data_IF_834335678364
#
_entry.id   IF_834335678364
#
_cell.length_a   1.000
_cell.length_b   1.000
_cell.length_c   1.000
_cell.angle_alpha   90.00
_cell.angle_beta   90.00
_cell.angle_gamma   90.00
#
_symmetry.space_group_name_H-M   'P 1'
#
loop_
_entity.id
_entity.type
_entity.pdbx_description
1 polymer ?
#
# COMPACT_ATOMS: atom_id res chain seq x y z
N UNK A 1 30.75 1.63 -19.76
CA UNK A 1 31.86 2.30 -19.61
C UNK A 1 31.89 3.73 -20.31
N UNK A 2 30.53 3.61 -21.45
CA UNK A 2 30.76 4.83 -22.34
C UNK A 2 29.99 5.79 -21.83
N UNK A 3 28.88 5.65 -20.97
CA UNK A 3 28.17 6.53 -20.61
C UNK A 3 28.26 7.58 -19.07
N UNK A 4 29.08 7.36 -18.46
CA UNK A 4 30.08 7.95 -17.38
C UNK A 4 31.31 9.57 -17.77
N UNK A 5 31.49 9.56 -18.92
CA UNK A 5 31.93 10.44 -19.74
C UNK A 5 31.62 12.14 -20.39
N UNK A 6 30.35 12.26 -20.23
CA UNK A 6 29.04 12.91 -20.88
C UNK A 6 28.85 13.92 -19.48
N UNK A 7 29.20 13.81 -18.74
CA UNK A 7 28.59 14.61 -17.41
C UNK A 7 29.97 15.62 -16.72
N UNK A 8 31.11 15.01 -17.14
CA UNK A 8 32.04 15.88 -16.68
C UNK A 8 32.70 16.97 -17.57
N UNK A 9 32.30 17.21 -18.56
CA UNK A 9 32.54 17.94 -19.39
C UNK A 9 31.90 19.58 -19.44
N UNK A 10 31.18 19.60 -18.55
CA UNK A 10 30.97 20.80 -17.99
C UNK A 10 30.91 21.86 -16.96
N UNK A 11 31.82 21.39 -16.20
CA UNK A 11 32.25 22.04 -14.80
C UNK A 11 33.35 22.17 -15.19
N UNK A 12 33.65 24.06 -14.97
CA UNK A 12 34.89 24.40 -14.75
C UNK A 12 35.54 24.32 -13.69
N UNK A 13 36.56 23.69 -13.37
CA UNK A 13 37.19 23.53 -11.86
C UNK A 13 38.10 24.79 -11.38
N UNK A 14 37.91 25.76 -12.12
CA UNK A 14 38.81 26.91 -11.59
C UNK A 14 37.57 27.84 -11.40
N UNK A 15 36.30 27.47 -11.74
CA UNK A 15 34.90 28.55 -11.48
C UNK A 15 35.05 28.82 -9.48
N UNK A 16 35.73 30.71 -9.62
CA UNK A 16 35.94 31.01 -8.20
C UNK A 16 34.50 30.73 -7.22
N UNK A 17 33.45 30.50 -7.66
CA UNK A 17 31.93 30.21 -7.06
C UNK A 17 32.00 28.77 -6.54
N UNK A 18 32.36 27.66 -7.70
CA UNK A 18 31.82 26.39 -7.60
C UNK A 18 33.27 26.23 -6.24
N UNK A 19 34.83 26.63 -6.22
CA UNK A 19 36.03 26.58 -5.35
C UNK A 19 35.23 26.81 -3.88
N UNK A 20 34.68 28.16 -4.05
CA UNK A 20 33.49 28.90 -2.65
C UNK A 20 32.69 28.01 -2.18
N UNK A 21 32.13 27.40 -3.49
CA UNK A 21 31.02 25.81 -2.76
C UNK A 21 31.80 25.00 -1.47
N UNK A 22 32.89 24.52 -2.35
CA UNK A 22 33.82 23.49 -1.95
C UNK A 22 34.31 23.34 -0.52
N UNK A 23 34.82 24.95 -0.34
CA UNK A 23 35.83 25.34 0.64
C UNK A 23 34.89 25.95 1.69
N UNK A 24 33.33 25.78 1.88
CA UNK A 24 32.44 26.55 2.74
C UNK A 24 32.34 25.32 3.83
N UNK A 25 32.92 25.54 5.09
CA UNK A 25 32.64 24.59 6.58
C UNK A 25 31.14 23.60 6.39
N UNK A 26 30.64 23.10 6.79
CA UNK A 26 29.38 22.84 6.91
C UNK A 26 28.50 23.25 7.82
N UNK A 27 28.94 23.75 8.57
CA UNK A 27 28.04 24.38 9.49
C UNK A 27 27.62 25.95 8.81
N UNK A 28 28.42 26.58 7.70
CA UNK A 28 28.15 27.71 7.36
C UNK A 28 27.26 27.26 5.96
N UNK A 29 27.23 26.10 5.41
CA UNK A 29 26.65 25.83 4.25
C UNK A 29 25.11 25.37 4.87
N UNK A 30 24.99 24.86 6.25
CA UNK A 30 23.52 24.59 6.79
C UNK A 30 23.27 25.86 7.12
N UNK A 31 23.55 26.97 7.79
CA UNK A 31 23.24 28.45 8.04
C UNK A 31 22.61 29.48 6.64
N UNK A 32 23.05 29.08 5.90
CA UNK A 32 23.33 29.64 4.42
C UNK A 32 21.81 29.27 3.69
N UNK A 33 21.85 27.95 4.12
CA UNK A 33 20.39 26.96 3.98
C UNK A 33 19.07 27.75 4.46
N UNK A 34 19.42 27.70 5.43
CA UNK A 34 18.26 28.17 6.46
C UNK A 34 17.89 29.62 6.73
N UNK A 35 19.10 30.49 6.10
CA UNK A 35 19.08 31.97 5.46
C UNK A 35 17.58 31.83 4.45
N UNK A 36 18.33 31.01 3.35
CA UNK A 36 17.39 31.17 2.36
C UNK A 36 16.21 30.44 2.48
N UNK A 37 15.92 29.82 3.49
CA UNK A 37 14.72 29.32 3.41
C UNK A 37 14.11 30.38 4.54
N UNK A 38 14.88 31.26 5.27
CA UNK A 38 13.74 32.10 5.80
C UNK A 38 13.55 33.23 5.36
N UNK A 39 14.17 33.66 4.30
CA UNK A 39 14.15 34.43 3.06
C UNK A 39 12.63 34.65 2.07
N UNK A 40 12.73 33.27 1.80
CA UNK A 40 11.50 32.94 1.26
C UNK A 40 10.53 32.62 1.87
N UNK A 41 10.22 32.16 3.53
CA UNK A 41 8.82 32.49 4.29
C UNK A 41 8.51 33.46 4.27
N UNK A 42 9.70 34.31 5.02
CA UNK A 42 9.61 35.88 5.13
C UNK A 42 8.74 36.69 3.57
N UNK A 43 9.24 36.58 2.63
CA UNK A 43 8.18 36.88 1.45
C UNK A 43 7.13 36.52 1.39
N UNK A 44 6.97 34.94 1.18
CA UNK A 44 5.46 34.52 1.32
C UNK A 44 4.39 35.87 2.06
N UNK A 45 5.34 35.32 3.73
CA UNK A 45 4.01 36.17 4.68
C UNK A 45 3.99 37.62 4.27
N UNK A 46 4.55 37.87 3.55
CA UNK A 46 4.50 39.69 3.29
C UNK A 46 3.83 39.81 1.71
N UNK A 47 3.42 39.04 1.07
CA UNK A 47 2.73 38.68 0.06
C UNK A 47 1.52 39.53 0.12
N UNK A 48 1.05 40.26 -0.16
CA UNK A 48 -0.65 40.91 -0.16
C UNK A 48 -1.43 39.99 -0.72
N UNK A 49 -0.92 39.08 -2.08
CA UNK A 49 -2.66 37.85 -2.10
C UNK A 49 -2.34 37.17 -1.34
N UNK A 50 -1.24 36.63 -0.67
CA UNK A 50 -1.52 35.78 0.44
C UNK A 50 -2.19 35.80 1.46
N UNK A 51 -1.70 37.13 2.01
CA UNK A 51 -2.59 37.91 3.04
C UNK A 51 -4.07 37.80 2.67
N UNK A 52 -4.59 38.18 1.92
CA UNK A 52 -5.71 38.55 1.13
C UNK A 52 -6.45 37.32 0.75
N UNK A 53 -5.92 36.20 0.48
CA UNK A 53 -6.79 34.77 0.24
C UNK A 53 -6.55 34.01 1.68
N UNK A 54 -5.80 34.65 2.26
CA UNK A 54 -5.87 33.90 4.36
C UNK A 54 -7.34 34.68 4.73
N UNK A 55 -7.23 35.91 4.08
CA UNK A 55 -8.57 36.58 4.91
C UNK A 55 -9.89 36.51 4.82
N UNK A 56 -10.14 36.16 3.29
CA UNK A 56 -11.19 35.01 2.82
C UNK A 56 -11.54 34.00 3.39
N UNK A 57 -10.26 33.18 3.89
CA UNK A 57 -10.48 32.04 4.02
C UNK A 57 -10.98 32.15 5.68
N UNK A 58 -10.24 32.81 6.09
CA UNK A 58 -10.91 32.49 7.49
C UNK A 58 -12.30 33.84 7.96
N UNK A 59 -12.92 34.53 6.74
CA UNK A 59 -14.16 35.20 6.92
C UNK A 59 -14.94 33.69 6.49
N UNK A 60 -14.59 33.36 5.39
CA UNK A 60 -15.56 32.14 5.10
C UNK A 60 -15.97 31.10 6.08
N UNK A 61 -14.99 31.02 7.14
CA UNK A 61 -14.91 29.67 8.05
C UNK A 61 -15.44 30.50 9.06
N UNK A 62 -15.47 32.27 9.62
CA UNK A 62 -16.31 32.45 10.44
C UNK A 62 -17.53 32.82 10.61
N UNK A 63 -18.25 32.67 8.99
CA UNK A 63 -19.45 32.45 8.90
C UNK A 63 -20.34 31.02 8.77
N UNK A 64 -19.39 29.96 9.07
CA UNK A 64 -19.83 28.50 9.12
C UNK A 64 -19.85 28.32 10.37
N UNK A 65 -20.65 28.70 11.05
CA UNK A 65 -20.86 28.25 12.64
C UNK A 65 -21.12 27.25 13.31
N UNK A 66 -20.23 25.88 12.57
CA UNK A 66 -19.70 24.45 13.04
C UNK A 66 -18.54 23.74 13.52
N UNK A 67 -18.32 24.34 14.73
CA UNK A 67 -16.75 23.03 15.78
C UNK A 67 -15.81 23.59 15.75
N UNK A 68 -15.11 23.83 16.90
CA UNK A 68 -13.42 24.29 16.87
C UNK A 68 -12.53 22.91 17.21
N UNK A 69 -11.47 23.33 16.08
CA UNK A 69 -10.28 22.89 16.97
C UNK A 69 -9.11 21.99 16.24
N UNK A 70 -9.85 21.13 15.86
CA UNK A 70 -8.81 20.08 14.77
C UNK A 70 -8.85 20.12 13.65
N UNK A 71 -9.87 20.84 12.86
CA UNK A 71 -9.85 20.82 10.95
C UNK A 71 -9.53 22.00 10.44
N UNK A 72 -8.76 23.21 11.46
CA UNK A 72 -8.17 24.04 10.94
C UNK A 72 -6.96 23.93 10.63
N UNK A 73 -6.09 22.76 11.64
CA UNK A 73 -4.71 22.35 11.58
C UNK A 73 -4.36 21.51 10.08
N UNK A 74 -5.06 20.54 9.93
CA UNK A 74 -5.55 19.73 8.64
C UNK A 74 -5.76 20.60 7.57
N UNK A 75 -6.81 21.08 7.46
CA UNK A 75 -7.24 22.53 6.22
C UNK A 75 -5.72 23.45 6.00
N UNK A 76 -5.18 23.87 7.26
CA UNK A 76 -4.18 24.60 6.48
C UNK A 76 -2.80 24.02 6.20
N UNK A 77 -2.96 22.68 6.72
CA UNK A 77 -1.29 22.27 6.56
C UNK A 77 -1.89 21.18 4.55
N UNK A 78 -3.44 21.11 4.35
CA UNK A 78 -3.73 20.57 2.85
C UNK A 78 -3.32 21.68 1.88
N UNK A 79 -3.51 22.79 2.85
CA UNK A 79 -3.54 24.49 1.71
C UNK A 79 -2.16 24.37 1.84
N UNK A 80 -1.19 24.74 2.73
CA UNK A 80 0.20 24.78 2.72
C UNK A 80 0.65 23.52 1.59
N UNK A 81 0.16 22.34 1.74
CA UNK A 81 0.41 21.46 0.46
C UNK A 81 0.02 21.31 -0.51
N UNK A 82 -0.87 22.07 -0.96
CA UNK A 82 -1.29 21.98 -2.46
C UNK A 82 -0.66 23.88 -2.99
N UNK A 83 -0.54 24.40 -2.32
CA UNK A 83 0.63 25.56 -2.58
C UNK A 83 1.97 25.41 -2.62
N UNK A 84 2.32 24.28 -2.86
CA UNK A 84 4.05 24.11 -2.79
C UNK A 84 3.44 22.87 -3.78
N UNK A 85 3.14 22.14 -4.24
CA UNK A 85 2.34 21.14 -4.95
C UNK A 85 2.28 22.11 -6.22
N UNK A 86 1.61 23.21 -6.38
CA UNK A 86 1.17 23.83 -7.90
C UNK A 86 1.55 25.25 -7.73
N UNK A 87 3.04 25.34 -7.57
CA UNK A 87 3.78 26.49 -8.09
C UNK A 87 3.82 26.31 -9.65
N UNK A 88 3.50 27.29 -10.18
CA UNK A 88 3.50 27.26 -11.74
C UNK A 88 5.13 27.51 -12.34
N UNK A 89 5.47 26.39 -12.85
CA UNK A 89 6.73 26.38 -13.55
C UNK A 89 7.29 25.15 -13.70
N UNK A 90 7.00 24.17 -14.17
CA UNK A 90 7.48 23.32 -15.40
C UNK A 90 6.49 22.23 -15.95
N UNK A 91 6.37 22.08 -16.81
CA UNK A 91 5.85 20.96 -17.82
C UNK A 91 6.52 19.74 -17.49
N UNK A 92 5.51 18.63 -17.53
CA UNK A 92 6.08 17.06 -17.61
C UNK A 92 6.65 17.07 -18.72
N UNK A 93 7.87 16.92 -19.17
CA UNK A 93 8.78 16.41 -19.72
C UNK A 93 8.91 15.23 -19.45
N UNK A 94 8.76 14.04 -20.33
CA UNK A 94 8.69 12.90 -20.20
C UNK A 94 10.28 12.23 -20.17
N UNK A 95 10.55 11.35 -19.21
CA UNK A 95 11.92 10.92 -18.36
C UNK A 95 12.08 10.80 -17.07
N UNK A 96 12.75 9.11 -16.85
CA UNK A 96 12.47 8.82 -15.49
C UNK A 96 13.38 10.04 -14.91
N UNK A 97 13.47 10.25 -13.49
CA UNK A 97 14.46 11.09 -12.87
C UNK A 97 13.72 11.35 -11.03
N UNK A 98 14.48 10.98 -10.32
CA UNK A 98 14.18 11.31 -8.98
C UNK A 98 14.06 12.66 -8.55
N UNK A 99 13.10 13.43 -8.29
CA UNK A 99 12.84 14.31 -7.18
C UNK A 99 13.30 14.52 -6.42
N UNK A 100 14.17 15.09 -5.62
CA UNK A 100 14.46 15.78 -4.08
C UNK A 100 13.85 16.38 -3.95
N UNK A 101 12.34 16.18 -3.44
CA UNK A 101 11.42 17.64 -2.79
C UNK A 101 10.48 16.55 -2.40
N UNK A 102 10.41 16.03 -1.33
CA UNK A 102 9.71 15.14 -0.68
C UNK A 102 8.17 15.18 -0.29
N UNK A 103 7.52 15.18 -1.55
CA UNK A 103 6.00 15.50 -1.85
C UNK A 103 5.52 14.13 -0.84
N UNK A 104 5.10 13.81 0.40
CA UNK A 104 4.25 12.80 0.95
C UNK A 104 2.60 12.57 -0.28
N UNK A 105 3.14 10.84 -0.63
CA UNK A 105 1.75 10.72 -1.56
C UNK A 105 0.64 10.65 -0.66
N UNK A 106 -0.49 11.46 -0.78
CA UNK A 106 -1.69 11.29 0.04
C UNK A 106 -2.38 9.85 -0.10
N UNK A 107 -2.74 9.30 1.17
CA UNK A 107 -3.20 8.33 1.04
C UNK A 107 -4.69 8.29 0.55
N UNK A 108 -5.73 9.52 0.37
CA UNK A 108 -6.90 9.71 0.46
C UNK A 108 -6.30 10.54 -0.79
N UNK A 109 -5.88 10.31 -2.28
CA UNK A 109 -6.09 11.07 -3.39
C UNK A 109 -7.38 11.15 -4.54
N UNK A 110 -8.23 10.37 -3.58
CA UNK A 110 -9.70 10.54 -4.66
C UNK A 110 -10.07 12.35 -4.15
N UNK A 111 -9.69 12.63 -5.59
CA UNK A 111 -10.81 14.35 -5.85
C UNK A 111 -11.57 14.61 -6.85
N UNK A 112 -12.23 15.28 -6.73
CA UNK A 112 -13.24 15.62 -7.73
C UNK A 112 -13.87 14.65 -8.43
N UNK A 113 -14.05 14.44 -9.75
CA UNK A 113 -14.45 13.41 -10.92
C UNK A 113 -14.40 11.97 -10.55
N UNK A 114 -13.23 11.80 -9.89
CA UNK A 114 -12.57 10.14 -8.88
C UNK A 114 -13.46 9.84 -7.44
N UNK A 115 -14.61 11.11 -7.18
CA UNK A 115 -15.16 11.28 -5.88
C UNK A 115 -16.28 10.74 -6.41
N UNK A 116 -16.89 11.33 -7.38
CA UNK A 116 -18.14 10.74 -8.06
C UNK A 116 -18.64 8.89 -8.53
N UNK A 117 -16.85 8.32 -9.05
CA UNK A 117 -16.91 7.44 -9.50
C UNK A 117 -17.40 6.45 -8.79
N UNK A 118 -16.87 6.71 -7.53
CA UNK A 118 -17.39 5.64 -6.60
C UNK A 118 -18.41 5.70 -5.12
N UNK A 119 -18.90 4.44 -5.11
CA UNK A 119 -20.01 5.11 -3.79
C UNK A 119 -18.96 5.33 -2.20
N UNK A 120 -19.74 5.60 -1.73
CA UNK A 120 -19.23 6.54 -0.36
C UNK A 120 -18.33 5.25 0.61
N UNK A 121 -19.45 3.91 0.65
CA UNK A 121 -18.83 2.94 1.52
C UNK A 121 -17.44 2.41 0.53
N UNK A 122 -16.85 2.35 -0.92
CA UNK A 122 -15.82 2.19 -1.42
C UNK A 122 -15.04 3.02 -1.19
N UNK A 123 -15.12 4.46 -1.20
CA UNK A 123 -14.82 5.08 -1.08
C UNK A 123 -13.54 5.28 0.35
N UNK A 124 -14.18 4.79 1.12
CA UNK A 124 -13.92 4.96 2.57
C UNK A 124 -13.25 3.47 2.97
N UNK A 125 -13.78 2.25 2.13
CA UNK A 125 -12.48 0.63 1.95
C UNK A 125 -11.23 1.29 1.70
N UNK A 126 -11.22 2.06 0.09
CA UNK A 126 -10.29 2.17 -0.31
C UNK A 126 -9.18 3.01 0.27
N UNK A 127 -9.57 3.94 1.39
CA UNK A 127 -8.57 4.73 2.15
C UNK A 127 -8.86 3.87 3.19
N UNK A 128 -9.16 3.21 3.87
CA UNK A 128 -8.82 2.22 5.23
C UNK A 128 -7.57 1.23 4.35
N UNK A 129 -7.68 0.18 3.44
CA UNK A 129 -6.78 -0.19 2.39
C UNK A 129 -5.67 0.45 2.81
N UNK A 130 -5.10 1.52 1.64
CA UNK A 130 -4.45 2.48 1.28
C UNK A 130 -3.74 2.80 2.52
N UNK A 131 -4.38 3.26 3.86
CA UNK A 131 -3.72 3.45 5.31
C UNK A 131 -3.07 1.96 6.05
N UNK A 132 -3.69 1.08 5.60
CA UNK A 132 -2.89 -0.10 6.25
C UNK A 132 -1.22 -0.64 5.43
N UNK A 133 -2.13 -0.65 3.70
CA UNK A 133 -0.23 -0.70 3.24
C UNK A 133 0.73 0.50 3.59
N UNK A 134 -0.01 1.43 3.79
CA UNK A 134 1.17 2.70 5.07
C UNK A 134 1.67 2.13 5.73
N UNK A 135 0.32 1.45 6.98
CA UNK A 135 1.03 0.96 8.35
C UNK A 135 2.11 -0.17 7.78
N UNK A 136 1.75 -1.06 7.47
CA UNK A 136 2.56 -2.49 7.05
C UNK A 136 4.05 -1.87 6.39
N UNK A 137 4.22 -0.54 5.73
CA UNK A 137 5.85 -0.30 5.19
C UNK A 137 5.91 0.55 6.26
N UNK A 138 5.18 1.10 7.33
CA UNK A 138 6.10 1.73 8.69
C UNK A 138 6.10 1.02 9.85
N UNK A 139 5.24 -0.05 10.05
CA UNK A 139 6.06 -1.42 10.71
C UNK A 139 7.06 -2.43 10.11
N UNK A 140 7.65 -1.81 8.72
CA UNK A 140 8.52 -3.20 8.29
C UNK A 140 8.53 -4.13 7.68
N UNK A 141 7.20 -4.74 7.87
CA UNK A 141 6.72 -5.86 7.77
C UNK A 141 6.06 -6.20 6.15
N UNK A 142 6.77 -5.24 5.14
CA UNK A 142 6.56 -5.31 3.96
C UNK A 142 7.59 -6.19 3.06
N UNK A 143 7.74 -7.62 3.31
CA UNK A 143 8.89 -8.23 2.02
C UNK A 143 8.38 -8.78 1.17
N UNK A 144 8.37 -7.36 0.38
CA UNK A 144 8.85 -7.20 -1.33
C UNK A 144 7.32 -6.89 -1.87
N UNK A 145 7.39 -7.07 -3.16
CA UNK A 145 5.69 -6.50 -3.79
C UNK A 145 4.51 -7.56 -3.80
N UNK A 146 4.98 -9.03 -3.14
CA UNK A 146 3.85 -10.28 -3.26
C UNK A 146 3.20 -10.26 -1.88
N UNK A 147 3.33 -9.25 -0.97
CA UNK A 147 2.52 -9.21 -0.22
C UNK A 147 1.28 -8.79 0.15
N UNK A 148 -0.11 -9.36 0.41
CA UNK A 148 -1.13 -8.48 -0.07
C UNK A 148 -2.13 -8.62 0.79
N UNK A 149 -2.94 -7.03 0.75
CA UNK A 149 -3.96 -6.74 1.54
C UNK A 149 -5.39 -6.60 0.99
N UNK A 150 -6.25 -7.63 0.72
CA UNK A 150 -7.45 -7.75 0.10
C UNK A 150 -9.14 -7.20 0.86
N UNK A 151 -10.07 -6.78 0.40
CA UNK A 151 -10.80 -6.43 1.27
C UNK A 151 -12.22 -6.39 0.09
N UNK A 152 -13.28 -7.33 0.75
CA UNK A 152 -14.91 -7.54 0.32
C UNK A 152 -15.33 -6.03 0.01
N UNK A 153 -15.61 -5.44 -0.96
CA UNK A 153 -16.13 -4.51 -1.24
C UNK A 153 -17.97 -4.66 -0.77
N UNK A 154 -18.50 -5.17 -0.60
CA UNK A 154 -19.94 -5.79 -0.82
C UNK A 154 -20.25 -7.20 -0.50
N UNK A 155 -21.28 -7.69 0.52
CA UNK A 155 -21.13 -8.81 0.65
C UNK A 155 -22.38 -9.63 -0.57
N UNK A 156 -23.07 -8.86 -1.19
CA UNK A 156 -24.16 -9.57 -2.04
C UNK A 156 -23.15 -9.26 -3.70
N UNK A 157 -21.90 -8.84 -3.81
CA UNK A 157 -21.32 -8.95 -4.94
C UNK A 157 -19.36 -9.00 -4.46
N UNK A 158 -19.72 -10.39 -5.12
CA UNK A 158 -17.74 -10.91 -5.21
C UNK A 158 -16.79 -9.76 -5.92
N UNK A 159 -16.72 -8.41 -5.38
CA UNK A 159 -16.14 -7.69 -5.40
C UNK A 159 -14.94 -7.39 -4.50
N UNK A 160 -13.69 -7.38 -4.59
CA UNK A 160 -12.40 -6.87 -3.92
C UNK A 160 -11.49 -6.00 -3.95
N UNK A 161 -11.59 -5.14 -3.49
CA UNK A 161 -10.04 -4.81 -3.85
C UNK A 161 -8.84 -4.65 -3.11
N UNK A 162 -7.50 -5.01 -4.37
CA UNK A 162 -6.10 -5.43 -4.27
C UNK A 162 -5.59 -4.51 -4.80
N UNK A 163 -4.23 -4.36 -4.29
CA UNK A 163 -3.05 -3.68 -3.99
C UNK A 163 -2.61 -3.86 -5.85
N UNK A 164 -2.22 -3.36 -6.81
CA UNK A 164 -1.68 -3.20 -8.20
C UNK A 164 -0.41 -3.81 -8.25
N UNK A 165 0.12 -4.88 -8.76
CA UNK A 165 1.57 -5.55 -8.36
C UNK A 165 2.41 -4.66 -9.15
N UNK A 166 3.14 -4.23 -8.59
CA UNK A 166 4.21 -3.69 -9.11
C UNK A 166 5.04 -2.71 -7.95
N UNK A 167 3.56 -2.18 -7.60
CA UNK A 167 3.68 -0.82 -6.26
C UNK A 167 4.44 -1.20 -5.38
N UNK A 168 5.14 -0.33 -4.85
CA UNK A 168 5.72 -0.30 -3.85
C UNK A 168 4.37 0.13 -2.25
N UNK A 169 4.69 -0.79 -0.95
CA UNK A 169 3.59 -0.33 0.36
C UNK A 169 3.32 0.94 0.27
N UNK A 170 4.36 1.76 0.83
CA UNK A 170 3.84 3.36 0.60
C UNK A 170 3.80 3.95 -0.82
N UNK A 171 3.48 3.66 -1.63
CA UNK A 171 3.04 3.69 -3.27
C UNK A 171 1.69 3.91 -3.63
N UNK A 172 1.30 3.05 -2.41
CA UNK A 172 -0.53 2.75 -2.51
C UNK A 172 -1.20 4.14 -1.88
N UNK A 173 -2.26 4.03 -3.32
CA UNK A 173 -3.50 5.45 -2.92
C UNK A 173 -4.78 4.68 -2.72
N UNK A 174 -5.73 5.34 -2.36
CA UNK A 174 -6.92 5.07 -3.03
C UNK A 174 -7.08 4.82 -4.40
N UNK A 175 -7.07 5.69 -4.78
CA UNK A 175 -7.53 5.77 -6.53
C UNK A 175 -6.63 4.67 -6.82
N UNK A 176 -5.20 4.47 -6.69
CA UNK A 176 -4.34 3.07 -7.32
C UNK A 176 -5.34 1.55 -7.05
N UNK A 177 -5.62 1.62 -6.40
CA UNK A 177 -6.45 0.25 -5.60
C UNK A 177 -7.10 -0.52 -6.83
N UNK A 178 -7.00 -1.47 -7.36
CA UNK A 178 -7.56 -2.50 -8.32
C UNK A 178 -9.27 -2.93 -7.71
N UNK A 179 -10.27 -2.93 -8.26
CA UNK A 179 -11.52 -3.87 -8.23
C UNK A 179 -11.26 -5.07 -8.82
N UNK A 180 -11.41 -6.07 -8.78
CA UNK A 180 -11.49 -7.33 -9.18
C UNK A 180 -12.56 -8.01 -8.88
N UNK A 181 -13.02 -9.32 -9.34
CA UNK A 181 -13.86 -10.54 -9.40
C UNK A 181 -12.94 -11.75 -8.48
N UNK A 182 -14.20 -12.51 -8.07
CA UNK A 182 -13.93 -13.84 -7.70
C UNK A 182 -12.65 -14.87 -8.62
N UNK A 183 -12.65 -14.12 -9.74
CA UNK A 183 -11.81 -14.95 -10.52
C UNK A 183 -10.36 -14.25 -11.37
N UNK A 184 -10.31 -12.89 -10.61
CA UNK A 184 -9.17 -11.83 -10.45
C UNK A 184 -9.23 -11.02 -11.89
N UNK A 185 -10.51 -11.06 -12.45
CA UNK A 185 -10.44 -9.81 -13.70
C UNK A 185 -10.69 -8.74 -12.87
N UNK A 186 -10.09 -7.58 -13.69
CA UNK A 186 -10.15 -6.13 -13.91
C UNK A 186 -11.46 -5.78 -13.94
N UNK A 187 -12.27 -5.49 -12.94
CA UNK A 187 -13.17 -4.79 -13.26
C UNK A 187 -13.07 -3.24 -13.41
N UNK A 188 -12.34 -2.55 -12.40
CA UNK A 188 -11.94 -1.39 -12.47
C UNK A 188 -10.52 -0.99 -12.09
N UNK A 189 -9.36 -0.74 -12.60
CA UNK A 189 -8.29 -0.29 -12.80
C UNK A 189 -7.67 0.94 -11.92
N UNK A 190 -8.61 1.79 -11.39
CA UNK A 190 -8.05 2.64 -10.65
C UNK A 190 -7.85 3.87 -11.52
N UNK A 191 -6.46 4.59 -10.94
CA UNK A 191 -5.42 5.08 -11.66
C UNK A 191 -4.58 4.67 -12.18
N UNK A 192 -4.61 3.40 -12.28
CA UNK A 192 -3.13 2.40 -12.52
C UNK A 192 -3.50 2.12 -13.84
N UNK A 193 -2.47 1.15 -14.58
CA UNK A 193 -2.69 0.23 -15.99
C UNK A 193 -1.70 -0.85 -15.39
N UNK A 194 -1.86 -1.29 -14.09
CA UNK A 194 -0.97 -2.28 -13.35
C UNK A 194 -2.15 -3.61 -13.39
N UNK A 195 -1.68 -4.59 -13.63
CA UNK A 195 -2.14 -6.01 -13.37
C UNK A 195 -2.38 -6.29 -11.79
N UNK A 196 -2.98 -7.64 -11.31
CA UNK A 196 -2.97 -8.21 -9.81
C UNK A 196 -1.63 -9.33 -10.28
N UNK A 197 -0.96 -9.56 -8.30
CA UNK A 197 -0.75 -10.67 -8.54
C UNK A 197 -1.56 -12.26 -8.69
N UNK A 198 -1.90 -12.93 -9.69
CA UNK A 198 -2.90 -13.84 -9.32
C UNK A 198 -2.73 -14.90 -8.73
N UNK A 199 -1.36 -15.16 -8.94
CA UNK A 199 -1.00 -16.34 -8.08
C UNK A 199 -1.30 -16.09 -6.60
N UNK A 200 -1.02 -14.77 -6.01
CA UNK A 200 -1.38 -14.20 -4.57
C UNK A 200 -2.88 -14.19 -4.04
N UNK A 201 -3.84 -13.86 -5.40
CA UNK A 201 -4.99 -13.46 -5.34
C UNK A 201 -6.26 -14.66 -5.50
N UNK A 202 -5.54 -16.19 -5.94
CA UNK A 202 -6.31 -17.44 -6.13
C UNK A 202 -6.28 -18.09 -4.22
N UNK A 203 -5.47 -17.63 -3.96
CA UNK A 203 -5.77 -17.71 -2.24
C UNK A 203 -6.34 -17.28 -1.41
N UNK A 204 -6.53 -16.13 -1.68
CA UNK A 204 -7.75 -14.81 -0.91
C UNK A 204 -9.02 -15.06 -1.64
N UNK A 205 -9.36 -15.64 -2.78
CA UNK A 205 -10.61 -15.76 -3.10
C UNK A 205 -10.67 -17.01 -2.69
N UNK A 206 -9.90 -18.14 -2.63
CA UNK A 206 -10.43 -19.43 -1.99
C UNK A 206 -10.71 -19.31 -0.65
N UNK A 207 -10.38 -18.13 0.48
CA UNK A 207 -10.66 -17.83 1.63
C UNK A 207 -11.87 -17.15 1.64
N UNK A 208 -11.88 -16.21 0.85
CA UNK A 208 -13.17 -15.43 0.60
C UNK A 208 -14.45 -16.53 0.16
N UNK A 209 -14.20 -17.43 -0.23
CA UNK A 209 -15.62 -18.03 -1.29
C UNK A 209 -15.68 -18.96 -0.03
N UNK A 210 -14.78 -19.89 0.55
CA UNK A 210 -15.00 -20.51 1.95
C UNK A 210 -15.40 -19.91 3.12
N UNK A 211 -15.24 -18.67 3.13
CA UNK A 211 -15.69 -17.67 4.50
C UNK A 211 -16.26 -16.51 4.00
N UNK A 212 -18.03 -16.49 3.65
CA UNK A 212 -18.45 -15.01 3.01
C UNK A 212 -18.76 -14.49 4.15
N UNK A 213 -18.49 -14.30 5.88
CA UNK A 213 -17.94 -13.56 6.86
C UNK A 213 -17.31 -12.89 6.49
N UNK A 214 -15.73 -13.46 6.15
CA UNK A 214 -14.54 -12.28 6.50
C UNK A 214 -14.63 -11.51 4.96
N UNK A 215 -13.94 -10.11 5.72
CA UNK A 215 -14.40 -9.05 4.62
C UNK A 215 -13.39 -8.37 4.21
N UNK A 216 -12.09 -8.63 5.73
CA UNK A 216 -10.64 -8.18 5.21
C UNK A 216 -9.95 -9.35 5.48
N UNK A 217 -8.40 -10.19 4.57
CA UNK A 217 -7.41 -10.23 4.78
C UNK A 217 -6.37 -9.80 4.62
N UNK A 218 -5.31 -10.03 5.59
CA UNK A 218 -4.03 -9.49 5.67
C UNK A 218 -3.03 -10.27 5.43
N UNK A 219 -2.24 -10.70 4.40
CA UNK A 219 -1.23 -11.59 4.25
C UNK A 219 0.05 -10.92 4.62
N UNK A 220 0.94 -11.48 5.29
CA UNK A 220 1.87 -11.37 6.26
C UNK A 220 3.02 -12.34 6.31
N UNK A 221 4.11 -12.06 5.83
CA UNK A 221 5.56 -13.17 5.24
C UNK A 221 6.87 -12.32 6.02
N UNK A 222 6.33 -11.68 7.26
CA UNK A 222 7.33 -11.20 8.11
C UNK A 222 8.39 -12.73 8.41
N UNK A 223 9.54 -12.25 8.69
CA UNK A 223 10.87 -13.93 8.84
C UNK A 223 9.84 -14.48 10.27
N UNK A 224 9.49 -14.12 11.48
CA UNK A 224 8.40 -14.41 12.63
C UNK A 224 7.86 -15.23 11.84
N UNK A 225 6.78 -14.85 11.25
CA UNK A 225 5.27 -15.44 10.47
C UNK A 225 5.84 -16.64 9.67
N UNK A 226 6.91 -16.49 9.08
CA UNK A 226 7.52 -17.84 7.89
C UNK A 226 7.95 -18.88 8.98
N UNK A 227 8.81 -18.33 9.94
CA UNK A 227 9.85 -19.44 11.06
C UNK A 227 8.70 -20.31 11.77
N UNK A 228 7.27 -19.72 12.19
CA UNK A 228 6.62 -20.24 12.91
C UNK A 228 5.02 -21.09 12.35
N UNK A 229 5.48 -20.24 10.89
CA UNK A 229 4.43 -21.21 9.69
C UNK A 229 5.33 -22.93 9.84
N UNK A 230 6.04 -22.61 9.67
CA UNK A 230 6.91 -23.90 9.48
C UNK A 230 7.57 -24.71 10.65
N UNK A 231 7.24 -24.28 12.02
CA UNK A 231 7.61 -25.02 13.07
C UNK A 231 6.48 -26.39 13.36
N UNK A 232 6.69 -27.18 13.52
CA UNK A 232 5.89 -28.53 13.65
C UNK A 232 5.22 -27.81 14.89
N UNK A 233 5.19 -27.46 15.96
CA UNK A 233 4.49 -26.84 17.18
C UNK A 233 3.34 -26.06 16.96
N UNK A 234 3.61 -25.29 16.00
CA UNK A 234 3.33 -23.77 14.87
C UNK A 234 3.52 -23.16 16.05
N UNK A 235 2.07 -21.82 16.19
CA UNK A 235 2.10 -20.95 17.05
C UNK A 235 2.02 -21.66 18.30
N UNK A 236 2.04 -21.19 19.53
CA UNK A 236 1.97 -21.61 20.68
C UNK A 236 1.36 -20.65 21.78
N UNK A 237 0.49 -20.82 22.39
CA UNK A 237 -0.18 -19.85 23.52
C UNK A 237 0.72 -19.80 24.68
N UNK A 238 1.74 -19.41 24.58
CA UNK A 238 2.69 -18.64 25.09
C UNK A 238 2.43 -17.12 26.30
N UNK A 239 2.28 -16.29 25.10
CA UNK A 239 2.26 -14.95 25.30
C UNK A 239 0.26 -14.19 25.46
N UNK A 240 0.13 -13.37 25.52
CA UNK A 240 -1.13 -12.50 26.13
C UNK A 240 -1.62 -12.52 24.65
N UNK A 241 -0.44 -12.18 23.77
CA UNK A 241 -1.02 -11.48 22.53
C UNK A 241 -1.17 -13.16 21.84
N UNK A 242 -0.42 -14.43 21.43
CA UNK A 242 -1.25 -15.87 20.95
C UNK A 242 -2.49 -16.31 21.95
N UNK A 243 -2.45 -15.86 22.63
CA UNK A 243 -4.05 -16.54 23.67
C UNK A 243 -5.30 -15.79 22.96
N UNK A 244 -5.03 -14.20 22.52
CA UNK A 244 -6.47 -13.69 22.18
C UNK A 244 -6.53 -13.87 20.86
N UNK A 245 -5.85 -14.75 20.06
CA UNK A 245 -6.29 -15.10 18.79
C UNK A 245 -7.03 -16.06 18.94
N UNK A 246 -6.79 -17.39 19.91
CA UNK A 246 -7.86 -18.06 19.84
C UNK A 246 -7.39 -19.20 19.13
N UNK A 247 -8.21 -20.08 18.04
CA UNK A 247 -8.01 -20.75 17.26
C UNK A 247 -7.28 -20.68 16.03
N UNK A 248 -6.42 -21.17 15.63
CA UNK A 248 -5.28 -21.45 14.56
C UNK A 248 -5.23 -22.08 13.94
N UNK A 249 -5.33 -22.06 12.32
CA UNK A 249 -5.64 -23.11 11.37
C UNK A 249 -4.64 -22.96 10.69
N UNK A 250 -3.62 -24.27 10.08
CA UNK A 250 -2.71 -24.38 9.16
C UNK A 250 -3.14 -25.25 7.91
N UNK A 251 -2.41 -24.65 7.39
CA UNK A 251 -2.05 -25.38 5.53
C UNK A 251 -1.15 -25.61 5.09
N UNK A 252 -1.25 -26.66 4.89
CA UNK A 252 0.67 -27.52 4.20
C UNK A 252 0.32 -27.76 2.77
N UNK A 253 -0.58 -27.89 2.32
CA UNK A 253 -0.61 -28.30 0.77
C UNK A 253 -0.81 -27.42 -0.57
N UNK A 254 0.06 -26.25 0.13
CA UNK A 254 -0.33 -24.91 -0.91
C UNK A 254 1.40 -25.45 -2.35
N UNK A 255 0.45 -25.03 -3.19
CA UNK A 255 1.69 -25.27 -4.38
C UNK A 255 1.26 -24.76 -5.51
N UNK A 256 2.14 -23.08 -5.69
CA UNK A 256 1.75 -22.28 -6.72
C UNK A 256 2.33 -22.73 -7.92
N UNK A 257 3.14 -24.03 -7.94
CA UNK A 257 4.08 -24.46 -9.22
C UNK A 257 3.37 -24.80 -10.44
N UNK A 258 1.86 -24.95 -9.83
CA UNK A 258 0.75 -25.95 -10.55
C UNK A 258 0.58 -24.49 -11.64
N UNK A 259 0.74 -23.10 -11.29
CA UNK A 259 0.18 -22.04 -12.30
C UNK A 259 1.34 -21.48 -13.17
N UNK A 260 0.88 -21.42 -14.41
CA UNK A 260 1.96 -20.78 -15.05
C UNK A 260 2.29 -19.30 -14.32
N UNK A 261 3.59 -18.89 -13.69
CA UNK A 261 3.87 -17.56 -13.59
C UNK A 261 3.86 -16.80 -14.74
N UNK A 262 2.82 -16.25 -15.89
CA UNK A 262 2.69 -15.38 -16.61
C UNK A 262 3.32 -14.12 -15.77
N UNK A 263 4.42 -13.58 -16.02
CA UNK A 263 5.12 -12.45 -16.12
C UNK A 263 5.21 -11.40 -17.56
N UNK A 264 3.24 -11.26 -18.05
CA UNK A 264 3.61 -10.60 -18.84
C UNK A 264 2.63 -9.33 -18.33
N UNK A 265 2.95 -8.03 -18.47
CA UNK A 265 2.15 -6.65 -18.64
C UNK A 265 0.58 -6.58 -18.92
N UNK A 266 0.00 -6.65 -18.28
CA UNK A 266 -1.53 -6.79 -18.89
C UNK A 266 -1.88 -5.70 -20.04
N UNK A 267 -1.19 -5.41 -21.03
CA UNK A 267 -1.72 -4.77 -22.11
C UNK A 267 -0.33 -5.10 -23.45
N UNK A 268 -0.83 -6.31 -23.59
CA UNK A 268 -0.66 -6.83 -25.06
C UNK A 268 -0.84 -8.48 -25.18
N UNK A 269 -2.89 -8.87 -24.81
CA UNK A 269 -2.72 -10.10 -25.39
C UNK A 269 -3.80 -9.74 -27.05
N UNK A 270 -3.10 -9.12 -28.24
CA UNK A 270 -3.98 -9.83 -28.87
C UNK A 270 -3.09 -11.32 -29.62
N UNK A 271 -3.78 -12.43 -28.91
CA UNK A 271 -3.45 -13.63 -29.21
C UNK A 271 -4.64 -14.19 -30.19
N UNK A 272 -4.15 -14.45 -31.26
CA UNK A 272 -5.51 -15.10 -31.66
C UNK A 272 -5.23 -16.52 -32.00
N UNK A 273 -5.94 -17.00 -32.34
CA UNK A 273 -5.93 -18.35 -32.32
C UNK A 273 -6.84 -19.38 -31.09
N UNK A 274 -8.00 -19.50 -30.91
CA UNK A 274 -8.98 -20.58 -30.61
C UNK A 274 -8.46 -21.95 -28.99
N UNK A 275 -7.61 -21.39 -28.36
CA UNK A 275 -7.47 -22.64 -27.11
C UNK A 275 -7.63 -21.70 -25.93
N UNK A 276 -8.55 -20.57 -25.46
CA UNK A 276 -8.78 -20.29 -24.48
C UNK A 276 -9.06 -20.96 -23.25
N UNK A 277 -9.81 -22.20 -23.68
CA UNK A 277 -10.87 -22.75 -23.20
C UNK A 277 -10.17 -23.78 -22.03
N UNK A 278 -9.09 -24.39 -22.58
CA UNK A 278 -8.75 -25.36 -21.65
C UNK A 278 -7.75 -24.44 -20.51
N UNK A 279 -6.98 -23.06 -20.99
CA UNK A 279 -6.39 -22.80 -19.60
C UNK A 279 -7.44 -22.39 -18.78
N UNK A 280 -8.52 -21.84 -19.48
CA UNK A 280 -9.52 -20.93 -17.73
C UNK A 280 -10.27 -22.38 -17.44
N UNK A 281 -10.56 -23.44 -18.14
CA UNK A 281 -11.06 -24.44 -17.38
C UNK A 281 -9.96 -25.11 -16.44
N UNK A 282 -8.51 -25.36 -16.77
CA UNK A 282 -7.80 -25.77 -15.76
C UNK A 282 -7.40 -25.10 -14.56
N UNK A 283 -7.46 -23.58 -14.92
CA UNK A 283 -6.75 -22.60 -13.46
C UNK A 283 -8.45 -22.81 -12.88
N UNK A 284 -9.84 -22.76 -13.17
CA UNK A 284 -10.88 -22.94 -12.80
C UNK A 284 -11.35 -24.60 -11.48
N UNK A 285 -10.48 -25.57 -12.61
CA UNK A 285 -10.41 -26.93 -11.59
C UNK A 285 -9.58 -26.90 -10.18
N UNK A 286 -8.14 -26.03 -11.21
CA UNK A 286 -7.06 -25.68 -9.40
C UNK A 286 -7.86 -25.26 -8.73
N UNK A 287 -8.78 -24.09 -8.69
CA UNK A 287 -9.03 -23.26 -7.73
C UNK A 287 -10.27 -23.48 -7.14
N UNK A 288 -10.98 -25.01 -7.38
CA UNK A 288 -12.21 -25.56 -6.76
C UNK A 288 -11.24 -26.58 -6.05
N UNK A 289 -10.37 -27.57 -6.77
CA UNK A 289 -9.99 -28.17 -5.49
C UNK A 289 -8.92 -27.54 -4.21
N UNK A 290 -8.47 -26.22 -4.64
CA UNK A 290 -7.73 -25.52 -3.67
C UNK A 290 -8.90 -25.25 -2.74
N UNK A 291 -10.06 -24.73 -2.99
CA UNK A 291 -11.17 -24.03 -2.40
C UNK A 291 -11.55 -25.01 -0.92
N UNK A 292 -11.78 -26.14 -1.32
CA UNK A 292 -12.03 -27.15 -0.65
C UNK A 292 -10.84 -27.77 0.35
N UNK A 293 -9.93 -27.70 0.12
CA UNK A 293 -8.23 -28.02 1.23
C UNK A 293 -8.30 -26.84 2.03
N UNK A 294 -8.53 -25.59 1.74
CA UNK A 294 -8.70 -24.57 1.92
C UNK A 294 -9.47 -24.24 3.19
N UNK A 295 -11.31 -24.52 2.66
CA UNK A 295 -11.98 -24.68 3.58
C UNK A 295 -12.19 -25.58 4.91
N UNK A 296 -11.55 -26.57 4.48
CA UNK A 296 -11.10 -27.41 5.48
C UNK A 296 -10.56 -27.67 6.66
N UNK A 297 -9.07 -27.01 5.90
CA UNK A 297 -7.78 -26.36 6.94
C UNK A 297 -8.50 -25.15 7.85
N UNK A 298 -9.56 -24.05 7.40
CA UNK A 298 -9.39 -23.06 7.70
C UNK A 298 -10.66 -23.20 8.60
N UNK A 299 -11.94 -24.02 8.58
CA UNK A 299 -12.70 -24.02 10.05
C UNK A 299 -13.40 -22.77 9.65
N UNK A 300 -14.58 -23.33 10.88
CA UNK A 300 -15.84 -22.14 10.83
C UNK A 300 -15.56 -21.05 11.77
N UNK A 301 -14.59 -20.96 12.79
CA UNK A 301 -14.30 -20.54 13.76
C UNK A 301 -13.10 -19.39 13.59
N UNK A 302 -11.55 -20.00 12.66
CA UNK A 302 -10.26 -19.15 13.32
C UNK A 302 -10.15 -18.22 12.52
N UNK A 303 -9.52 -16.97 13.04
CA UNK A 303 -9.32 -15.90 12.20
C UNK A 303 -7.40 -15.59 11.78
N UNK A 304 -6.62 -16.42 12.38
CA UNK A 304 -5.27 -16.85 12.06
C UNK A 304 -5.49 -18.32 11.28
N UNK A 305 -4.16 -17.90 9.73
CA UNK A 305 -4.51 -19.11 9.14
C UNK A 305 -2.77 -19.00 9.05
N UNK A 306 -2.09 -20.05 9.05
CA UNK A 306 -0.56 -19.92 8.60
C UNK A 306 -0.86 -20.96 7.43
N UNK A 307 -0.24 -20.67 6.36
CA UNK A 307 0.29 -21.48 5.38
C UNK A 307 1.73 -21.90 5.23
N UNK A 308 2.18 -22.90 5.58
CA UNK A 308 3.19 -23.65 5.93
C UNK A 308 4.62 -22.84 4.37
N UNK A 309 5.31 -22.39 4.88
CA UNK A 309 6.57 -21.86 4.43
C UNK A 309 6.55 -20.47 3.66
N UNK A 310 4.97 -19.60 4.55
CA UNK A 310 4.84 -19.02 3.60
C UNK A 310 4.33 -17.58 4.61
N UNK A 311 3.69 -17.77 5.89
CA UNK A 311 3.50 -17.31 6.64
C UNK A 311 2.14 -16.86 7.04
N UNK A 312 1.59 -15.74 7.57
CA UNK A 312 0.29 -15.58 7.75
C UNK A 312 -0.74 -15.02 7.15
N UNK A 313 -2.17 -15.62 7.45
CA UNK A 313 -3.10 -14.76 6.97
C UNK A 313 -4.35 -14.34 8.17
N UNK A 314 -4.56 -13.15 8.38
CA UNK A 314 -5.24 -12.56 9.15
C UNK A 314 -7.03 -12.29 8.93
N UNK A 315 -7.77 -13.00 9.59
CA UNK A 315 -8.57 -12.82 8.85
C UNK A 315 -10.15 -12.09 9.72
N UNK A 316 -10.74 -11.28 8.98
CA UNK A 316 -11.71 -10.11 9.95
C UNK A 316 -12.87 -9.46 9.23
N UNK A 317 -13.72 -9.11 10.09
CA UNK A 317 -15.25 -8.78 8.89
C UNK A 317 -15.13 -7.24 8.87
N UNK A 318 -13.89 -6.50 9.70
CA UNK A 318 -13.57 -5.17 9.44
C UNK A 318 -12.09 -5.47 9.35
N UNK A 319 -11.62 -4.01 8.38
CA UNK A 319 -10.13 -4.01 8.42
C UNK A 319 -9.59 -3.49 9.66
N UNK A 320 -10.15 -2.87 10.10
CA UNK A 320 -9.69 -3.01 11.63
C UNK A 320 -9.46 -4.02 12.44
N UNK A 321 -10.23 -5.02 12.85
CA UNK A 321 -10.25 -6.39 13.28
C UNK A 321 -9.06 -7.26 12.88
N UNK A 322 -9.24 -7.07 11.27
CA UNK A 322 -8.31 -7.55 10.96
C UNK A 322 -6.50 -7.68 10.77
N UNK A 323 -6.49 -6.32 11.18
CA UNK A 323 -5.13 -5.44 11.37
C UNK A 323 -5.07 -5.93 13.02
N UNK A 324 -5.62 -5.64 13.92
CA UNK A 324 -5.54 -5.95 15.17
C UNK A 324 -5.24 -7.60 15.17
N UNK A 325 -5.91 -8.64 14.66
CA UNK A 325 -5.55 -9.69 14.55
C UNK A 325 -3.86 -9.89 13.75
N UNK A 326 -3.54 -9.18 12.96
CA UNK A 326 -2.54 -9.55 12.41
C UNK A 326 -1.57 -8.63 13.21
N UNK A 327 -1.39 -7.99 13.65
CA UNK A 327 -0.80 -7.26 15.15
C UNK A 327 -0.59 -8.42 16.39
N UNK A 328 -0.99 -8.61 16.56
CA UNK A 328 -0.81 -9.47 17.73
C UNK A 328 -0.23 -10.97 17.09
N UNK A 329 -0.83 -11.07 15.99
CA UNK A 329 -0.09 -12.51 15.42
C UNK A 329 1.76 -12.24 15.11
N UNK A 330 1.88 -10.81 14.75
CA UNK A 330 2.93 -11.03 14.25
C UNK A 330 3.78 -10.70 16.19
N UNK A 331 3.66 -9.75 16.65
CA UNK A 331 4.06 -10.28 18.63
C UNK A 331 4.68 -11.51 18.66
N UNK A 332 3.29 -12.39 19.18
CA UNK A 332 3.09 -13.63 19.29
C UNK A 332 4.04 -14.17 19.03
N UNK A 333 4.36 -14.10 17.13
CA UNK A 333 5.61 -15.11 16.14
C UNK A 333 6.97 -14.61 17.22
N UNK A 334 7.01 -12.97 17.04
CA UNK A 334 8.23 -12.97 17.48
C UNK A 334 8.75 -13.18 18.70
N UNK A 335 8.02 -13.29 19.98
CA UNK A 335 7.80 -13.77 21.47
C UNK A 335 8.58 -15.59 21.31
N UNK A 336 7.54 -16.15 20.24
CA UNK A 336 7.90 -17.43 20.40
C UNK A 336 9.13 -17.53 20.25
N UNK A 337 9.76 -17.15 18.64
CA UNK A 337 11.07 -17.37 18.50
C UNK A 337 12.23 -16.61 19.45
N UNK A 338 11.99 -15.64 19.66
CA UNK A 338 12.86 -15.11 21.02
C UNK A 338 13.12 -16.01 22.19
N UNK A 339 11.73 -16.54 22.86
CA UNK A 339 12.00 -17.28 23.78
C UNK A 339 12.43 -19.31 23.67
N UNK A 340 12.87 -19.27 22.08
CA UNK A 340 13.04 -20.46 21.84
C UNK A 340 14.24 -20.56 21.44
N UNK A 341 14.96 -19.17 21.89
CA UNK A 341 16.69 -18.97 21.25
C UNK A 341 17.27 -18.85 22.73
N UNK A 342 16.33 -19.06 24.05
CA UNK A 342 16.98 -19.27 25.20
C UNK A 342 17.15 -20.45 25.64
#
# INVERSE_FOLDING_TARGET
HKYALFVLTALDPDDPEFVRQLLRPAEIKEDVNLMSHKKRVSLILKSDLFRKELEEVIQSQMKSGEFPGLSTSLLSLQHISDMFVSAPGKQPSSGGGFSKGGGVIPINDLRGGTVAAYPRNERMLRCKLASVHRLIDLFGWSTNIYTSVTVRISRNHEHFLIKPLGLLYHEVTASSLLRVDSKGEVWDGGSTILGINLSGWLLHSSVFASRPDIRCIIHLDTPATIAISCMKSGLLPICQEAMILGEVSYFADYNPISMPMSGAPAHSLSYGSSDNGDFSHFVTTALMEQRDKVHEALGPTARIFFVRGRGLFALGESVEETWHYATNAVVACETQLLLASL
#
